data_IF_979682282451
#
_entry.id   IF_979682282451
#
_cell.length_a   1.000
_cell.length_b   1.000
_cell.length_c   1.000
_cell.angle_alpha   90.00
_cell.angle_beta   90.00
_cell.angle_gamma   90.00
#
_symmetry.space_group_name_H-M   'P 1'
#
loop_
_entity.id
_entity.type
_entity.pdbx_description
1 polymer ?
#
# COMPACT_ATOMS: atom_id res chain seq x y z
N UNK A 1 -3.14 0.84 -29.88
CA UNK A 1 -2.33 -0.26 -29.08
C UNK A 1 -2.84 -1.27 -28.61
N UNK A 2 -2.59 -1.92 -28.32
CA UNK A 2 -3.08 -3.45 -27.67
C UNK A 2 -3.04 -3.15 -26.08
N UNK A 3 -4.24 -2.84 -25.52
CA UNK A 3 -3.83 -2.22 -23.65
C UNK A 3 -3.52 -3.22 -22.91
N UNK A 4 -3.84 -4.49 -22.98
CA UNK A 4 -2.74 -5.62 -22.53
C UNK A 4 -1.50 -5.38 -22.68
N UNK A 5 -0.73 -5.35 -24.16
CA UNK A 5 0.86 -4.87 -24.47
C UNK A 5 1.17 -4.03 -23.99
N UNK A 6 0.62 -2.61 -23.49
CA UNK A 6 0.75 -1.74 -22.80
C UNK A 6 0.47 -1.41 -21.39
N UNK A 7 0.15 -2.28 -20.96
CA UNK A 7 0.00 -2.56 -19.15
C UNK A 7 1.38 -3.40 -18.85
N UNK A 8 1.66 -4.75 -19.33
CA UNK A 8 2.44 -5.41 -19.34
C UNK A 8 3.76 -4.46 -19.31
N UNK A 9 3.61 -4.48 -20.55
CA UNK A 9 4.90 -3.23 -20.43
C UNK A 9 5.79 -2.18 -19.35
N UNK A 10 4.33 -1.44 -18.62
CA UNK A 10 4.42 -0.37 -18.14
C UNK A 10 4.83 -1.14 -16.80
N UNK A 11 4.36 -2.43 -16.06
CA UNK A 11 4.64 -3.31 -15.28
C UNK A 11 6.36 -3.86 -15.30
N UNK A 12 6.68 -4.07 -16.16
CA UNK A 12 8.07 -4.58 -16.69
C UNK A 12 8.73 -3.25 -16.68
N UNK A 13 8.59 -2.30 -16.86
CA UNK A 13 9.04 -0.69 -16.40
C UNK A 13 9.54 0.09 -15.27
N UNK A 14 8.09 -0.94 -14.55
CA UNK A 14 8.11 -0.80 -13.21
C UNK A 14 9.03 -1.67 -12.32
N UNK A 15 8.72 -2.52 -12.53
CA UNK A 15 9.88 -3.66 -11.60
C UNK A 15 11.48 -3.80 -12.29
N UNK A 16 11.40 -3.11 -13.34
CA UNK A 16 13.08 -2.43 -13.61
C UNK A 16 13.60 -1.65 -12.82
N UNK A 17 12.84 -0.70 -13.17
CA UNK A 17 12.94 0.81 -12.49
C UNK A 17 13.19 0.62 -10.78
N UNK A 18 12.29 -0.22 -10.48
CA UNK A 18 12.16 -0.35 -8.68
C UNK A 18 13.63 -1.21 -8.20
N UNK A 19 13.88 -2.25 -9.46
CA UNK A 19 15.44 -3.07 -9.45
C UNK A 19 16.65 -2.25 -9.48
N UNK A 20 16.67 -1.31 -10.06
CA UNK A 20 17.72 -0.74 -10.70
C UNK A 20 17.43 1.23 -10.10
N UNK A 21 16.37 2.07 -10.04
CA UNK A 21 16.87 2.96 -9.20
C UNK A 21 17.58 3.09 -7.86
N UNK A 22 17.54 1.74 -7.03
CA UNK A 22 18.34 1.97 -5.99
C UNK A 22 20.00 1.94 -5.86
N UNK A 23 20.13 1.48 -7.32
CA UNK A 23 21.65 1.29 -7.33
C UNK A 23 21.90 2.44 -7.78
N UNK A 24 21.32 3.90 -8.23
CA UNK A 24 21.85 5.03 -9.19
C UNK A 24 21.79 5.90 -7.95
N UNK A 25 22.80 6.65 -8.35
CA UNK A 25 23.17 8.14 -7.69
C UNK A 25 22.02 8.70 -7.13
N UNK A 26 20.79 9.15 -7.93
CA UNK A 26 19.39 9.21 -7.44
C UNK A 26 19.13 7.98 -6.07
N UNK A 27 18.83 6.99 -6.22
CA UNK A 27 18.43 6.35 -5.46
C UNK A 27 19.24 6.62 -3.96
N UNK A 28 20.67 6.35 -3.95
CA UNK A 28 21.48 6.73 -2.92
C UNK A 28 21.41 8.40 -2.16
N UNK A 29 20.82 8.97 -3.03
CA UNK A 29 20.79 10.71 -2.80
C UNK A 29 19.06 10.59 -1.11
N UNK A 30 18.25 9.50 -1.86
CA UNK A 30 16.71 9.72 -1.10
C UNK A 30 17.22 9.32 0.08
N UNK A 31 16.22 9.96 0.86
CA UNK A 31 16.58 10.00 2.27
C UNK A 31 15.17 9.83 3.55
N UNK A 32 14.92 8.89 4.24
CA UNK A 32 13.75 8.60 4.73
C UNK A 32 14.35 9.44 6.49
N UNK A 33 13.18 10.42 6.50
CA UNK A 33 13.08 11.05 7.68
C UNK A 33 11.91 10.81 8.51
N UNK A 34 12.09 10.69 9.76
CA UNK A 34 11.07 10.23 10.82
C UNK A 34 9.56 11.29 10.10
N UNK A 35 9.92 12.64 9.93
CA UNK A 35 8.43 13.15 9.34
C UNK A 35 7.94 12.03 8.13
N UNK A 36 9.11 12.00 7.26
CA UNK A 36 8.40 11.35 6.07
C UNK A 36 7.87 10.29 6.39
N UNK A 37 8.33 9.29 7.00
CA UNK A 37 8.00 8.09 7.81
C UNK A 37 6.37 8.15 8.36
N UNK A 38 6.66 9.46 8.67
CA UNK A 38 4.77 9.50 9.52
C UNK A 38 4.17 9.86 8.61
N UNK A 39 4.41 10.81 7.40
CA UNK A 39 3.43 11.11 6.30
C UNK A 39 2.91 10.01 5.63
N UNK A 40 4.00 9.20 5.31
CA UNK A 40 4.02 8.02 4.24
C UNK A 40 2.46 7.02 5.24
N UNK A 41 2.36 7.00 6.19
CA UNK A 41 1.23 5.93 6.88
C UNK A 41 0.26 7.03 7.30
N UNK A 42 0.19 8.25 7.47
CA UNK A 42 -0.89 9.18 7.42
C UNK A 42 -1.57 9.14 6.38
N UNK A 43 -0.69 9.27 5.20
CA UNK A 43 -1.30 8.69 3.66
C UNK A 43 -1.86 7.87 3.28
N UNK A 44 -1.30 6.83 3.75
CA UNK A 44 -1.94 5.27 3.82
C UNK A 44 -3.21 5.07 4.45
N UNK A 45 -3.34 5.57 5.63
CA UNK A 45 -4.79 5.56 6.35
C UNK A 45 -5.77 6.40 5.64
N UNK A 46 -5.40 7.81 5.25
CA UNK A 46 -6.16 8.71 4.66
C UNK A 46 -6.74 8.34 3.54
N UNK A 47 -5.45 6.99 2.43
CA UNK A 47 -6.32 7.01 1.59
C UNK A 47 -7.14 5.62 1.27
N UNK A 48 -6.77 4.98 2.59
CA UNK A 48 -7.22 3.90 2.96
C UNK A 48 -8.71 3.95 3.57
N UNK A 49 -8.92 4.45 4.42
CA UNK A 49 -10.23 5.03 4.69
C UNK A 49 -11.02 5.92 3.82
N UNK A 50 -10.31 6.80 2.92
CA UNK A 50 -11.61 7.17 1.87
C UNK A 50 -11.87 6.30 0.96
N UNK A 51 -11.10 5.32 0.49
CA UNK A 51 -11.18 4.26 -0.26
C UNK A 51 -12.45 2.80 0.14
N UNK A 52 -12.40 2.96 1.73
CA UNK A 52 -13.24 2.30 1.91
C UNK A 52 -14.31 2.67 2.30
N UNK A 53 -14.47 4.15 2.24
CA UNK A 53 -15.75 4.89 2.47
C UNK A 53 -16.78 4.84 0.87
N UNK A 54 -15.67 5.45 -0.05
CA UNK A 54 -15.99 5.26 -1.52
C UNK A 54 -16.62 4.19 -1.80
N UNK A 55 -15.75 3.27 -1.36
CA UNK A 55 -16.00 1.48 -2.14
C UNK A 55 -17.46 0.63 -1.39
N UNK A 56 -17.60 0.94 -0.30
CA UNK A 56 -19.19 1.06 0.35
C UNK A 56 -20.26 1.96 -0.12
N UNK A 57 -20.08 3.24 -0.72
CA UNK A 57 -20.85 4.22 -1.20
C UNK A 57 -21.26 4.60 -2.86
N UNK A 58 -20.07 3.70 -3.50
CA UNK A 58 -20.37 3.86 -4.83
C UNK A 58 -20.72 2.25 -5.58
N UNK A 59 -20.04 1.00 -4.49
CA UNK A 59 -20.56 0.08 -5.01
C UNK A 59 -19.62 0.22 -6.01
N UNK A 60 -19.75 -0.78 -7.32
CA UNK A 60 -19.21 -1.25 -8.80
C UNK A 60 -18.57 -0.20 -9.34
N UNK A 61 -19.38 1.25 -9.23
CA UNK A 61 -18.72 2.36 -9.59
C UNK A 61 -17.37 2.91 -9.22
N UNK A 62 -16.83 2.23 -8.46
CA UNK A 62 -15.73 3.03 -7.98
C UNK A 62 -14.76 1.84 -8.92
N UNK A 63 -15.10 0.76 -9.78
CA UNK A 63 -13.95 0.47 -10.52
C UNK A 63 -14.25 0.92 -11.83
N UNK A 64 -15.49 1.10 -12.38
CA UNK A 64 -15.87 1.29 -13.95
C UNK A 64 -15.64 2.80 -14.14
N UNK A 65 -15.36 3.61 -12.71
CA UNK A 65 -15.48 5.04 -12.85
C UNK A 65 -13.58 5.79 -12.43
N UNK A 66 -12.89 4.71 -12.65
CA UNK A 66 -11.18 4.61 -12.39
C UNK A 66 -11.28 5.59 -11.00
N UNK A 67 -11.97 5.34 -10.01
CA UNK A 67 -11.73 6.44 -8.68
C UNK A 67 -10.74 5.55 -8.04
N UNK A 68 -10.98 4.13 -8.33
CA UNK A 68 -10.27 3.10 -7.41
C UNK A 68 -8.34 3.12 -7.41
N UNK A 69 -8.15 3.31 -9.09
CA UNK A 69 -6.82 3.68 -9.19
C UNK A 69 -6.48 5.25 -8.56
N UNK A 70 -7.35 6.48 -8.91
CA UNK A 70 -6.80 7.22 -8.41
C UNK A 70 -7.21 7.48 -6.99
N UNK A 71 -7.54 6.62 -6.33
CA UNK A 71 -7.19 6.75 -4.63
C UNK A 71 -6.10 6.27 -4.27
N UNK A 72 -5.95 5.19 -4.90
CA UNK A 72 -4.61 4.65 -4.55
C UNK A 72 -3.39 4.68 -4.92
N UNK A 73 -3.27 5.45 -6.14
CA UNK A 73 -2.64 6.26 -6.74
C UNK A 73 -0.80 6.92 -5.71
N UNK A 74 -1.87 7.80 -5.00
CA UNK A 74 -1.18 8.63 -4.05
C UNK A 74 -0.01 7.39 -2.71
N UNK A 75 -0.96 6.22 -2.52
CA UNK A 75 -0.42 5.66 -1.47
C UNK A 75 0.70 4.57 -2.00
N UNK A 76 0.39 4.08 -3.05
CA UNK A 76 1.38 3.42 -3.98
C UNK A 76 2.40 4.48 -4.69
N UNK A 77 2.56 5.44 -5.24
CA UNK A 77 3.81 5.90 -5.36
C UNK A 77 4.53 6.34 -3.93
N UNK A 78 3.98 7.05 -2.82
CA UNK A 78 4.51 6.91 -1.33
C UNK A 78 5.50 5.62 -0.73
N UNK A 79 4.63 4.67 -1.08
CA UNK A 79 5.41 3.10 -0.58
C UNK A 79 6.56 2.44 -1.86
N UNK A 80 5.81 2.83 -3.06
CA UNK A 80 7.19 2.41 -3.60
C UNK A 80 8.38 3.22 -3.10
N UNK A 81 8.15 5.00 -3.04
CA UNK A 81 9.48 5.49 -2.37
C UNK A 81 9.94 4.88 -1.63
N UNK A 82 9.38 4.48 -0.33
CA UNK A 82 9.60 4.01 1.05
C UNK A 82 10.47 2.97 0.33
N UNK A 83 9.92 1.78 -0.08
CA UNK A 83 10.99 0.59 -0.75
C UNK A 83 11.96 0.94 -1.44
N UNK A 84 12.12 1.90 -2.14
CA UNK A 84 13.33 2.11 -2.89
C UNK A 84 14.06 2.98 -1.82
N UNK A 85 14.07 3.40 -0.92
CA UNK A 85 14.74 3.82 -0.27
C UNK A 85 15.32 3.59 1.26
N UNK A 86 14.42 2.14 1.11
CA UNK A 86 15.02 0.99 2.43
C UNK A 86 15.93 0.19 1.30
N UNK A 87 15.38 -0.05 -0.02
CA UNK A 87 16.69 -1.34 -0.50
C UNK A 87 17.86 -0.33 -1.32
N UNK A 88 18.17 1.28 -1.24
CA UNK A 88 19.05 1.83 -1.82
C UNK A 88 19.97 1.84 -0.94
N UNK A 89 19.81 1.29 0.62
CA UNK A 89 20.85 1.94 1.74
C UNK A 89 21.13 0.63 2.35
N UNK A 90 20.66 -0.06 1.87
CA UNK A 90 20.91 -2.23 2.93
C UNK A 90 20.48 -1.77 4.37
N UNK A 91 22.01 -2.64 5.08
CA UNK A 91 21.72 -2.63 6.30
C UNK A 91 22.13 -1.18 6.65
N UNK A 92 22.72 -0.36 6.09
CA UNK A 92 23.36 0.82 6.98
C UNK A 92 22.12 1.88 6.74
N UNK A 93 21.70 2.20 8.45
CA UNK A 93 21.36 3.18 9.12
C UNK A 93 20.23 4.28 8.14
N UNK A 94 19.16 3.49 7.15
CA UNK A 94 18.46 4.11 6.78
C UNK A 94 16.87 4.29 7.29
N UNK A 95 16.54 3.41 8.42
CA UNK A 95 15.44 3.51 9.78
C UNK A 95 16.73 2.94 11.06
N UNK A 96 16.31 3.70 12.01
CA UNK A 96 16.74 3.01 13.49
C UNK A 96 15.80 1.68 13.43
N UNK A 97 17.53 0.77 13.58
CA UNK A 97 16.91 -0.55 13.82
C UNK A 97 15.41 -0.71 14.63
N UNK A 98 15.32 0.01 15.70
CA UNK A 98 13.90 0.35 16.12
C UNK A 98 12.56 0.33 14.88
N UNK A 99 12.86 0.87 14.04
CA UNK A 99 11.72 1.23 12.84
C UNK A 99 11.75 0.22 11.81
N UNK A 100 12.87 -0.27 11.77
CA UNK A 100 12.64 -1.48 10.86
C UNK A 100 11.94 -2.85 12.11
N UNK A 101 12.11 -2.98 13.19
CA UNK A 101 11.21 -3.44 14.01
C UNK A 101 10.45 -3.29 14.24
N UNK A 102 9.39 -2.05 13.97
CA UNK A 102 8.35 -1.83 14.35
C UNK A 102 7.10 -1.94 12.88
N UNK A 103 7.90 -2.12 11.91
CA UNK A 103 7.65 -1.78 10.72
C UNK A 103 7.43 -3.66 10.41
N UNK A 104 8.23 -4.45 11.12
CA UNK A 104 7.97 -5.88 11.16
C UNK A 104 7.31 -6.58 11.65
N UNK A 105 6.97 -6.13 13.34
CA UNK A 105 5.94 -6.55 13.72
C UNK A 105 4.52 -6.08 13.24
N UNK A 106 4.23 -4.46 12.66
CA UNK A 106 3.12 -4.31 12.29
C UNK A 106 2.66 -4.73 10.70
N UNK A 107 3.74 -5.71 10.11
CA UNK A 107 3.43 -6.47 8.69
C UNK A 107 2.81 -7.89 9.55
N UNK A 108 3.67 -8.16 10.50
CA UNK A 108 3.19 -9.55 11.37
C UNK A 108 1.89 -9.30 11.97
N UNK A 109 1.42 -8.41 12.15
CA UNK A 109 -0.06 -8.09 12.93
C UNK A 109 -0.73 -8.03 11.83
N UNK A 110 -0.77 -7.54 10.70
CA UNK A 110 -1.42 -7.02 9.87
C UNK A 110 -1.82 -8.29 8.55
N UNK A 111 -1.07 -9.13 8.68
CA UNK A 111 -1.19 -10.27 7.74
C UNK A 111 -2.01 -11.05 8.10
N UNK A 112 -2.21 -11.60 9.08
CA UNK A 112 -3.18 -12.61 9.59
C UNK A 112 -4.88 -11.59 9.73
N UNK A 113 -4.70 -10.36 10.27
CA UNK A 113 -6.24 -9.72 9.65
C UNK A 113 -6.08 -9.33 8.09
N UNK A 114 -5.02 -9.23 7.66
CA UNK A 114 -5.76 -9.26 5.97
C UNK A 114 -6.32 -10.79 5.38
N UNK A 115 -5.10 -11.56 5.62
CA UNK A 115 -5.98 -13.23 5.36
C UNK A 115 -7.53 -13.10 5.71
N UNK A 116 -7.84 -13.15 7.06
CA UNK A 116 -9.56 -12.89 7.59
C UNK A 116 -10.08 -11.92 6.84
N UNK A 117 -9.67 -10.82 6.77
CA UNK A 117 -10.50 -9.96 6.05
C UNK A 117 -10.72 -10.17 4.75
N UNK A 118 -9.72 -11.22 4.04
CA UNK A 118 -10.16 -11.24 2.45
C UNK A 118 -10.64 -12.76 2.89
N UNK A 119 -10.95 -13.64 3.33
CA UNK A 119 -11.78 -14.77 3.60
C UNK A 119 -13.15 -14.23 4.13
N UNK A 120 -13.83 -13.24 4.70
CA UNK A 120 -14.74 -12.83 5.06
C UNK A 120 -15.20 -12.02 4.28
N UNK A 121 -15.07 -11.22 3.17
CA UNK A 121 -15.20 -10.08 2.12
C UNK A 121 -15.61 -11.17 1.10
N UNK A 122 -15.06 -12.32 0.94
CA UNK A 122 -14.88 -13.52 -0.07
C UNK A 122 -16.28 -13.87 0.09
N UNK A 123 -16.37 -14.46 1.44
CA UNK A 123 -17.76 -15.22 1.88
C UNK A 123 -18.78 -14.57 1.91
N UNK A 124 -19.12 -13.40 2.03
CA UNK A 124 -19.85 -11.85 2.29
C UNK A 124 -20.43 -11.61 0.35
N UNK A 125 -19.19 -11.88 -0.37
CA UNK A 125 -19.88 -11.90 -1.65
C UNK A 125 -20.33 -12.92 -2.17
N UNK A 126 -20.09 -13.94 -1.94
CA UNK A 126 -20.79 -15.40 -1.88
C UNK A 126 -22.11 -15.35 -1.49
N UNK A 127 -22.27 -15.29 -0.43
CA UNK A 127 -23.98 -14.50 -0.05
C UNK A 127 -24.30 -13.68 -1.11
N UNK A 128 -23.95 -12.61 -1.58
CA UNK A 128 -24.91 -11.91 -2.67
C UNK A 128 -24.63 -10.33 -1.73
N UNK A 129 -23.98 -10.51 -0.81
CA UNK A 129 -24.10 -8.74 0.36
C UNK A 129 -23.45 -7.99 -0.45
N UNK A 130 -22.27 -8.09 -1.07
CA UNK A 130 -21.73 -7.74 -2.18
C UNK A 130 -22.05 -7.73 -3.50
N UNK A 131 -22.39 -6.88 -4.57
CA UNK A 131 -22.46 -7.29 -5.83
C UNK A 131 -20.91 -7.08 -6.62
N UNK A 132 -20.85 -8.04 -7.68
CA UNK A 132 -19.54 -7.61 -8.29
C UNK A 132 -18.21 -8.29 -7.92
N UNK A 133 -17.91 -7.32 -8.24
CA UNK A 133 -15.78 -7.13 -7.53
C UNK A 133 -15.64 -6.18 -6.40
N UNK A 134 -17.07 -5.28 -6.13
CA UNK A 134 -16.72 -4.55 -4.90
C UNK A 134 -15.60 -5.13 -3.81
N UNK A 135 -15.67 -6.15 -3.42
CA UNK A 135 -15.45 -6.89 -2.41
C UNK A 135 -13.85 -6.62 -2.24
N UNK A 136 -13.17 -6.36 -3.69
CA UNK A 136 -11.79 -6.51 -3.64
C UNK A 136 -11.36 -4.96 -3.42
N UNK A 137 -11.84 -4.23 -4.05
CA UNK A 137 -11.31 -2.55 -3.90
C UNK A 137 -11.02 -2.68 -1.86
N UNK A 138 -12.84 -3.20 -1.09
CA UNK A 138 -12.88 -2.95 -0.03
C UNK A 138 -11.84 -3.81 0.83
N UNK A 139 -11.26 -4.99 0.15
CA UNK A 139 -10.34 -5.75 0.71
C UNK A 139 -9.19 -4.86 0.68
N UNK A 140 -8.64 -4.28 -0.26
CA UNK A 140 -7.51 -3.48 -0.12
C UNK A 140 -7.17 -2.18 0.41
N UNK A 141 -8.05 -1.71 0.01
CA UNK A 141 -8.27 -0.52 1.04
C UNK A 141 -8.24 -0.49 3.10
N UNK A 142 -9.02 -1.94 3.13
CA UNK A 142 -8.94 -2.14 4.73
C UNK A 142 -7.82 -2.60 4.97
N UNK A 143 -6.68 -3.48 4.18
CA UNK A 143 -5.43 -3.63 4.20
C UNK A 143 -4.57 -2.70 4.23
N UNK A 144 -4.60 -1.89 3.47
CA UNK A 144 -3.90 -1.03 3.92
C UNK A 144 -3.76 0.64 4.93
N UNK A 145 -5.34 0.57 5.32
CA UNK A 145 -5.73 1.18 6.65
C UNK A 145 -5.01 0.36 7.70
N UNK A 146 -5.27 -0.79 7.79
CA UNK A 146 -4.90 -1.67 8.84
C UNK A 146 -3.14 -1.60 9.10
N UNK A 147 -2.36 -1.85 8.51
CA UNK A 147 -1.03 -1.98 7.59
C UNK A 147 -0.66 -0.51 8.69
N UNK A 148 -1.18 0.25 7.15
CA UNK A 148 -0.21 1.88 7.90
C UNK A 148 -0.75 2.34 9.34
N UNK A 149 -1.93 1.82 10.15
CA UNK A 149 -2.20 2.26 11.01
C UNK A 149 -1.44 1.37 12.44
N UNK A 150 -1.66 0.09 11.90
CA UNK A 150 -0.59 -0.73 13.13
C UNK A 150 0.70 -0.62 13.09
N UNK A 151 1.67 0.34 11.85
CA UNK A 151 2.89 0.60 11.75
C UNK A 151 2.62 2.26 12.96
N UNK A 152 2.16 3.18 12.60
CA UNK A 152 1.76 4.09 13.70
C UNK A 152 2.05 4.12 14.56
N UNK A 153 0.90 2.63 15.52
CA UNK A 153 0.95 2.14 16.31
C UNK A 153 2.01 1.96 17.36
N UNK A 154 3.09 1.26 16.39
CA UNK A 154 4.38 1.01 17.23
C UNK A 154 5.43 1.98 17.60
N UNK A 155 5.02 2.68 16.00
CA UNK A 155 6.37 3.54 16.49
C UNK A 155 5.82 4.50 17.14
N UNK A 156 4.85 4.93 17.98
CA UNK A 156 4.14 5.39 18.71
C UNK A 156 4.07 5.62 20.24
N UNK A 157 5.29 4.03 20.64
CA UNK A 157 4.78 2.71 21.61
C UNK A 157 6.15 3.24 22.44
N UNK A 158 7.12 4.36 22.05
CA UNK A 158 8.36 4.52 23.02
C UNK A 158 8.77 5.59 22.73
#
# INVERSE_FOLDING_TARGET
MNTKLFVSVVLVLAVIAFYLLPKTRLGKALRMNEKLFYAINITGIACGAAGLALSLIMGERIMTGHYFELILLPAVIIYLYSAVVMKARGNQSAFDEKQGLDMTRAAALSLPFSIAGMFLLYALYRESVFEGLVWFPVYLFLTLTVYSAAVLVYFRRC
#
